data_IF_219580438999
#
_entry.id   IF_219580438999
#
_cell.length_a   1.000
_cell.length_b   1.000
_cell.length_c   1.000
_cell.angle_alpha   90.00
_cell.angle_beta   90.00
_cell.angle_gamma   90.00
#
_symmetry.space_group_name_H-M   'P 1'
#
loop_
_entity.id
_entity.type
_entity.pdbx_description
1 polymer ?
#
# COMPACT_ATOMS: atom_id res chain seq x y z
N UNK A 1 -2.45 5.29 -15.52
CA UNK A 1 -2.21 5.58 -14.46
C UNK A 1 -3.58 5.53 -13.53
N UNK A 2 -4.18 5.18 -13.91
CA UNK A 2 -5.67 4.59 -12.93
C UNK A 2 -5.49 3.34 -12.72
N UNK A 3 -4.93 2.51 -13.61
CA UNK A 3 -4.90 0.99 -12.65
C UNK A 3 -3.36 0.90 -11.71
N UNK A 4 -2.72 1.98 -11.75
CA UNK A 4 -1.75 1.83 -10.35
C UNK A 4 -2.55 2.00 -8.99
N UNK A 5 -3.47 3.09 -9.23
CA UNK A 5 -3.87 3.41 -8.11
C UNK A 5 -4.69 2.23 -7.60
N UNK A 6 -5.39 1.38 -8.55
CA UNK A 6 -6.58 0.19 -8.34
C UNK A 6 -5.73 -0.93 -7.61
N UNK A 7 -4.35 -0.86 -8.41
CA UNK A 7 -3.33 -2.09 -7.68
C UNK A 7 -2.88 -1.51 -6.76
N UNK A 8 -2.92 -0.40 -5.88
CA UNK A 8 -2.50 -0.22 -4.65
C UNK A 8 -3.56 -0.14 -3.66
N UNK A 9 -4.50 -0.21 -4.02
CA UNK A 9 -5.54 -0.09 -3.33
C UNK A 9 -5.87 -1.42 -2.98
N UNK A 10 -5.91 -2.54 -4.14
CA UNK A 10 -6.03 -3.97 -3.93
C UNK A 10 -4.69 -4.25 -2.87
N UNK A 11 -4.06 -3.79 -3.01
CA UNK A 11 -2.51 -4.18 -2.33
C UNK A 11 -2.47 -3.93 -0.64
N UNK A 12 -3.26 -2.80 -0.33
CA UNK A 12 -3.34 -2.36 0.92
C UNK A 12 -4.39 -3.09 1.43
N UNK A 13 -5.60 -3.38 0.39
CA UNK A 13 -6.73 -4.40 1.36
C UNK A 13 -6.49 -5.57 1.23
N UNK A 14 -4.76 -6.31 0.97
CA UNK A 14 -4.55 -7.71 0.94
C UNK A 14 -4.05 -7.48 2.54
N UNK A 15 -2.93 -6.73 2.42
CA UNK A 15 -2.25 -6.46 3.69
C UNK A 15 -2.49 -6.13 5.15
N UNK A 16 -4.02 -5.72 4.79
CA UNK A 16 -4.89 -5.77 6.09
C UNK A 16 -5.56 -6.55 6.41
N UNK A 17 -5.78 -7.04 5.30
CA UNK A 17 -6.83 -9.03 5.22
C UNK A 17 -5.88 -9.63 5.81
N UNK A 18 -4.65 -9.48 5.44
CA UNK A 18 -3.31 -10.69 6.20
C UNK A 18 -3.01 -10.13 7.06
N UNK A 19 -3.39 -9.38 7.75
CA UNK A 19 -3.12 -9.23 9.57
C UNK A 19 -4.12 -9.43 10.17
N UNK A 20 -5.48 -9.65 9.57
CA UNK A 20 -6.35 -10.01 10.47
C UNK A 20 -7.69 -8.51 10.63
N UNK A 21 -7.72 -7.70 9.69
CA UNK A 21 -8.40 -6.83 9.51
C UNK A 21 -9.47 -7.06 8.40
N UNK A 22 -10.71 -6.23 9.47
CA UNK A 22 -12.41 -6.35 8.58
C UNK A 22 -12.11 -5.59 7.58
N UNK A 23 -11.39 -4.31 7.23
CA UNK A 23 -11.74 -3.31 6.42
C UNK A 23 -10.36 -3.62 5.62
N UNK A 24 -10.73 -2.64 4.24
CA UNK A 24 -9.52 -2.57 3.08
C UNK A 24 -8.93 -1.35 2.66
N UNK A 25 -9.47 -0.50 3.87
CA UNK A 25 -8.56 0.83 4.22
C UNK A 25 -8.96 1.97 5.01
N UNK A 26 -8.26 3.31 5.15
CA UNK A 26 -9.53 4.42 5.60
C UNK A 26 -9.94 5.41 4.88
N UNK A 27 -10.93 6.05 5.08
CA UNK A 27 -10.89 7.50 4.19
C UNK A 27 -9.68 8.93 3.97
N UNK A 28 -8.60 8.27 4.98
CA UNK A 28 -7.69 8.97 5.13
C UNK A 28 -6.36 8.66 4.34
N UNK A 29 -6.31 7.34 3.83
CA UNK A 29 -5.41 6.82 2.92
C UNK A 29 -5.11 7.94 1.42
N UNK A 30 -3.87 8.14 1.12
CA UNK A 30 -3.75 8.42 -0.31
C UNK A 30 -2.36 7.82 -0.85
N UNK A 31 -2.56 7.91 -2.09
CA UNK A 31 -1.77 6.87 -3.04
C UNK A 31 -1.22 8.01 -4.18
N UNK A 32 0.02 8.58 -4.44
CA UNK A 32 0.25 9.20 -5.40
C UNK A 32 1.31 8.29 -6.23
N UNK A 33 1.16 8.36 -7.62
CA UNK A 33 1.82 7.69 -8.27
C UNK A 33 2.89 8.82 -9.15
N UNK A 34 3.83 9.14 -8.74
CA UNK A 34 4.54 10.02 -9.48
C UNK A 34 5.36 9.36 -10.89
N UNK A 35 5.65 9.68 -11.58
CA UNK A 35 6.78 9.23 -12.95
C UNK A 35 7.16 10.55 -13.74
N UNK A 36 8.30 10.16 -14.57
CA UNK A 36 9.43 10.81 -14.89
C UNK A 36 8.30 10.78 -16.46
N UNK A 37 8.05 12.01 -17.27
CA UNK A 37 7.34 11.99 -18.30
C UNK A 37 8.34 12.34 -19.35
N UNK A 38 8.56 11.34 -20.33
CA UNK A 38 9.46 11.22 -21.60
C UNK A 38 10.60 10.27 -21.82
N UNK A 39 10.48 9.14 -20.52
CA UNK A 39 11.22 8.52 -20.33
C UNK A 39 10.29 7.03 -20.17
N UNK A 40 10.97 6.12 -21.18
CA UNK A 40 9.79 4.74 -21.02
C UNK A 40 8.53 4.11 -21.58
N UNK A 41 8.36 2.76 -21.56
CA UNK A 41 7.63 2.75 -22.74
C UNK A 41 6.41 2.93 -21.72
N UNK A 42 5.17 3.46 -22.51
CA UNK A 42 3.73 3.69 -22.64
C UNK A 42 3.21 2.20 -21.77
N UNK A 43 3.11 2.39 -20.55
CA UNK A 43 2.38 1.09 -19.77
C UNK A 43 0.43 1.24 -19.75
N UNK A 44 -0.23 0.48 -20.89
CA UNK A 44 -1.52 0.48 -20.90
C UNK A 44 -2.28 0.10 -19.05
N UNK A 45 -1.47 -1.11 -18.82
CA UNK A 45 -2.10 -1.68 -17.63
C UNK A 45 -0.76 -1.71 -16.54
N UNK A 46 -1.62 -1.31 -15.08
CA UNK A 46 -0.81 -1.65 -13.99
C UNK A 46 -0.74 -2.06 -12.90
N UNK A 47 -1.80 -3.71 -13.51
CA UNK A 47 -2.57 -4.74 -12.55
C UNK A 47 -0.99 -6.04 -12.04
N UNK A 48 -0.89 -6.08 -10.55
CA UNK A 48 -0.09 -6.77 -10.14
C UNK A 48 0.28 -8.53 -10.94
N UNK A 49 -0.23 -8.43 -12.12
CA UNK A 49 0.87 -9.23 -13.07
C UNK A 49 1.58 -8.81 -13.81
N UNK A 50 1.92 -7.29 -14.11
CA UNK A 50 2.92 -6.73 -14.55
C UNK A 50 4.03 -5.98 -13.91
N UNK A 51 5.37 -6.35 -14.63
CA UNK A 51 6.27 -5.92 -13.66
C UNK A 51 6.40 -4.30 -12.73
N UNK A 52 5.55 -3.67 -13.37
CA UNK A 52 5.66 -2.19 -12.37
C UNK A 52 4.03 -2.40 -11.49
N UNK A 53 3.25 -3.32 -12.06
CA UNK A 53 2.29 -3.50 -11.12
C UNK A 53 2.48 -4.40 -9.62
N UNK A 54 3.29 -5.62 -9.67
CA UNK A 54 3.83 -6.42 -9.07
C UNK A 54 4.59 -5.52 -7.96
N UNK A 55 5.64 -4.71 -8.37
CA UNK A 55 6.13 -3.51 -7.62
C UNK A 55 5.12 -2.58 -6.92
N UNK A 56 4.26 -2.29 -7.09
CA UNK A 56 3.59 -1.54 -6.51
C UNK A 56 2.60 -2.42 -5.56
N UNK A 57 2.17 -3.69 -5.87
CA UNK A 57 1.67 -4.42 -4.85
C UNK A 57 2.87 -4.64 -4.06
N UNK A 58 3.92 -4.85 -3.89
CA UNK A 58 4.78 -5.83 -3.37
C UNK A 58 5.29 -4.42 -2.21
N UNK A 59 5.49 -3.15 -2.83
CA UNK A 59 6.03 -1.83 -2.04
C UNK A 59 4.76 -1.39 -0.80
N UNK A 60 3.74 -0.97 -1.50
CA UNK A 60 2.46 -1.07 -0.72
C UNK A 60 2.02 -2.26 0.41
N UNK A 61 2.11 -3.47 0.22
CA UNK A 61 1.41 -4.24 0.92
C UNK A 61 2.77 -4.53 2.24
N UNK A 62 4.07 -4.45 1.83
CA UNK A 62 5.09 -4.25 3.02
C UNK A 62 5.36 -2.95 3.96
N UNK A 63 5.01 -1.66 3.24
CA UNK A 63 4.99 -0.92 3.69
C UNK A 63 3.57 -0.52 4.55
N UNK A 64 2.52 -1.11 4.47
CA UNK A 64 1.54 -0.95 5.40
C UNK A 64 1.07 -1.85 5.99
N UNK A 65 2.13 -3.34 6.70
CA UNK A 65 2.32 -4.22 7.62
C UNK A 65 3.40 -3.29 8.22
N UNK A 66 4.53 -2.70 7.85
CA UNK A 66 5.54 -2.10 9.04
C UNK A 66 4.91 -1.02 9.64
N UNK A 67 4.28 -0.33 9.28
CA UNK A 67 3.29 1.32 9.11
C UNK A 67 2.44 1.03 10.39
N UNK A 68 1.45 -0.08 10.07
CA UNK A 68 0.52 -0.28 11.50
C UNK A 68 1.27 -1.13 12.77
N UNK A 69 2.11 -2.01 12.28
CA UNK A 69 2.63 -2.87 13.17
C UNK A 69 3.87 -1.84 14.46
N UNK A 70 3.99 -0.43 13.33
CA UNK A 70 5.04 -0.12 14.62
C UNK A 70 4.08 1.32 15.08
N UNK A 71 2.75 1.32 14.38
CA UNK A 71 2.13 2.30 15.39
C UNK A 71 1.66 1.49 16.46
N UNK A 72 1.12 0.50 16.47
CA UNK A 72 0.80 -0.48 17.85
C UNK A 72 1.68 -0.27 18.55
N UNK A 73 2.83 -0.76 18.37
CA UNK A 73 4.25 -0.72 19.21
C UNK A 73 4.44 0.34 19.76
N UNK A 74 4.14 1.71 19.31
CA UNK A 74 4.19 3.05 19.58
C UNK A 74 3.25 3.26 21.02
N UNK A 75 1.48 2.92 20.74
CA UNK A 75 0.86 2.58 21.38
C UNK A 75 0.83 1.81 22.90
N UNK A 76 1.81 0.38 22.89
CA UNK A 76 1.36 -0.25 23.52
C UNK A 76 2.57 0.32 24.80
N UNK A 77 3.63 0.67 24.01
CA UNK A 77 4.61 1.58 24.96
C UNK A 77 4.38 2.88 25.82
N UNK A 78 3.02 3.61 25.25
CA UNK A 78 2.07 4.70 26.02
C UNK A 78 1.75 4.28 27.09
N UNK A 79 0.71 2.90 26.68
CA UNK A 79 -0.07 2.73 27.65
C UNK A 79 0.79 2.26 29.16
N UNK A 80 1.99 1.51 28.89
CA UNK A 80 2.95 1.26 29.78
C UNK A 80 3.57 1.94 31.18
N UNK A 81 3.34 3.06 30.65
CA UNK A 81 4.17 4.84 30.93
C UNK A 81 2.78 5.11 32.20
N UNK A 82 1.97 5.29 32.30
CA UNK A 82 0.76 5.31 33.17
C UNK A 82 0.57 4.01 34.43
#
# INVERSE_FOLDING_TARGET
>A
MAGAIITATEAKGLALSEMGYGFLGTTTDAVIVAYQNGLGPYLEYSGSYTDFGRKITRTVFECVKEGVTKTMKELESDETKI
#
